data_IF_307088439532
#
_entry.id   IF_307088439532
#
_cell.length_a   1.000
_cell.length_b   1.000
_cell.length_c   1.000
_cell.angle_alpha   90.00
_cell.angle_beta   90.00
_cell.angle_gamma   90.00
#
_symmetry.space_group_name_H-M   'P 1'
#
loop_
_entity.id
_entity.type
_entity.pdbx_description
1 polymer ?
#
# COMPACT_ATOMS: atom_id res chain seq x y z
N UNK A 1 -14.15 3.09 30.66
CA UNK A 1 -14.77 3.87 29.67
C UNK A 1 -13.91 3.94 28.38
N UNK A 2 -15.33 3.96 27.37
CA UNK A 2 -15.20 4.17 26.12
C UNK A 2 -13.94 4.97 26.12
N UNK A 3 -13.07 4.58 25.16
CA UNK A 3 -12.13 5.58 24.44
C UNK A 3 -12.76 5.87 23.09
N UNK A 4 -12.97 7.31 23.58
CA UNK A 4 -13.16 7.90 22.18
C UNK A 4 -12.08 8.16 21.41
N UNK A 5 -11.95 7.45 20.27
CA UNK A 5 -10.72 8.07 19.26
C UNK A 5 -11.77 8.89 18.18
N UNK A 6 -10.94 10.85 18.49
CA UNK A 6 -11.61 11.28 17.87
C UNK A 6 -10.65 11.93 16.55
N UNK A 7 -9.53 10.65 16.35
CA UNK A 7 -8.82 10.89 14.61
C UNK A 7 -8.66 9.62 14.04
N UNK A 8 -8.35 9.67 12.89
CA UNK A 8 -8.52 8.26 12.24
C UNK A 8 -6.95 8.43 11.32
N UNK A 9 -6.49 6.98 11.19
CA UNK A 9 -5.18 6.87 10.39
C UNK A 9 -5.94 6.20 8.83
N UNK A 10 -5.81 7.12 7.81
CA UNK A 10 -6.47 6.19 6.52
C UNK A 10 -5.49 5.44 5.98
N UNK A 11 -5.21 4.53 5.42
CA UNK A 11 -3.99 3.61 4.43
C UNK A 11 -5.25 3.26 3.12
N UNK A 12 -4.87 3.80 1.87
CA UNK A 12 -5.12 3.17 1.15
C UNK A 12 -4.21 3.53 -0.61
N UNK A 13 -4.29 2.43 -1.80
CA UNK A 13 -3.95 2.48 -2.50
C UNK A 13 -4.95 2.59 -3.70
N UNK A 14 -4.53 2.59 -5.03
CA UNK A 14 -5.24 2.54 -6.50
C UNK A 14 -4.16 2.94 -7.51
N UNK A 15 -3.88 1.41 -8.00
CA UNK A 15 -3.62 1.59 -9.95
C UNK A 15 -4.62 1.91 -10.69
N UNK A 16 -4.76 3.41 -11.46
CA UNK A 16 -5.26 3.86 -12.10
C UNK A 16 -4.38 5.43 -13.01
N UNK A 17 -4.71 5.27 -14.25
CA UNK A 17 -3.84 6.11 -14.84
C UNK A 17 -4.37 7.92 -14.66
N UNK A 18 -3.15 8.57 -14.32
CA UNK A 18 -3.58 9.95 -13.95
C UNK A 18 -3.04 10.50 -14.84
N UNK A 19 -3.44 11.61 -15.89
CA UNK A 19 -2.58 12.83 -16.34
C UNK A 19 -2.50 13.65 -15.74
N UNK A 20 -0.98 14.05 -15.81
CA UNK A 20 -0.32 14.99 -15.15
C UNK A 20 -0.01 15.13 -13.50
N UNK A 21 0.13 13.49 -13.94
CA UNK A 21 -0.05 13.34 -12.27
C UNK A 21 1.18 14.57 -11.26
N UNK A 22 1.76 15.41 -12.08
CA UNK A 22 2.65 16.23 -10.93
C UNK A 22 1.61 17.18 -11.12
N UNK A 23 1.36 17.71 -11.59
CA UNK A 23 0.00 18.96 -11.49
C UNK A 23 -1.32 18.49 -10.69
N UNK A 24 -1.55 17.14 -10.66
CA UNK A 24 -2.59 16.58 -9.80
C UNK A 24 -2.17 16.56 -8.38
N UNK A 25 -0.79 16.25 -8.15
CA UNK A 25 0.20 16.13 -6.90
C UNK A 25 0.16 17.46 -6.36
N UNK A 26 0.29 18.62 -7.10
CA UNK A 26 0.44 20.12 -6.47
C UNK A 26 -0.92 20.54 -5.79
N UNK A 27 -1.69 20.00 -6.73
CA UNK A 27 -3.09 20.47 -6.46
C UNK A 27 -4.07 19.66 -5.27
N UNK A 28 -3.40 18.04 -4.88
CA UNK A 28 -3.87 17.45 -4.01
C UNK A 28 -2.98 17.78 -2.63
N UNK A 29 -2.35 18.22 -2.80
CA UNK A 29 -1.01 18.80 -1.64
C UNK A 29 -2.28 20.02 -1.30
N UNK A 30 -2.30 21.07 -2.14
CA UNK A 30 -2.90 22.29 -1.28
C UNK A 30 -4.97 21.75 -1.15
N UNK A 31 -5.22 20.51 -1.89
CA UNK A 31 -6.09 20.36 -1.28
C UNK A 31 -6.43 19.97 0.65
N UNK A 32 -5.28 18.90 0.73
CA UNK A 32 -5.41 18.01 1.70
C UNK A 32 -4.85 18.92 3.15
N UNK A 33 -4.34 20.15 2.93
CA UNK A 33 -4.06 21.20 3.66
C UNK A 33 -4.94 22.37 4.07
N UNK A 34 -5.91 22.71 3.04
CA UNK A 34 -7.16 23.11 3.32
C UNK A 34 -8.10 22.32 3.86
N UNK A 35 -8.01 20.94 3.84
CA UNK A 35 -8.99 20.16 4.99
C UNK A 35 -8.47 20.01 6.13
N UNK A 36 -7.45 20.33 6.39
CA UNK A 36 -6.19 20.08 7.23
C UNK A 36 -5.80 18.96 7.80
N UNK A 37 -6.05 17.73 7.05
CA UNK A 37 -5.52 16.69 7.24
C UNK A 37 -3.79 16.71 7.07
N UNK A 38 -3.06 15.72 7.67
CA UNK A 38 -1.79 15.39 7.55
C UNK A 38 -1.30 13.57 7.27
N UNK A 39 -0.13 14.00 6.88
CA UNK A 39 0.01 12.60 5.88
C UNK A 39 0.95 12.67 5.04
N UNK A 40 1.23 11.26 4.38
CA UNK A 40 2.09 10.84 3.24
C UNK A 40 0.74 10.50 1.97
N UNK A 41 1.09 11.14 0.61
CA UNK A 41 0.91 10.04 -0.14
C UNK A 41 1.63 10.52 -1.67
N UNK A 42 1.95 9.54 -1.94
CA UNK A 42 2.80 9.49 -3.32
C UNK A 42 1.42 9.17 -4.46
N UNK A 43 1.80 10.27 -5.47
CA UNK A 43 1.18 9.79 -6.85
C UNK A 43 2.12 10.10 -7.94
N UNK A 44 1.91 9.24 -8.78
CA UNK A 44 2.83 8.73 -10.32
C UNK A 44 1.67 8.77 -11.22
N UNK A 45 1.91 8.43 -12.16
CA UNK A 45 0.91 8.10 -13.48
C UNK A 45 0.60 7.01 -13.38
N UNK A 46 0.95 6.24 -12.95
CA UNK A 46 0.45 4.54 -13.02
C UNK A 46 -0.91 4.55 -11.35
N UNK A 47 -0.93 6.05 -10.67
CA UNK A 47 -2.12 5.81 -9.53
C UNK A 47 -1.60 6.91 -8.67
N UNK A 48 -1.97 6.39 -7.26
CA UNK A 48 -2.07 6.51 -5.94
C UNK A 48 -1.78 5.96 -4.50
N UNK A 49 -1.02 6.71 -3.74
CA UNK A 49 -0.80 5.42 -2.86
C UNK A 49 -0.67 6.73 -1.26
N UNK A 50 -1.83 6.02 -0.65
CA UNK A 50 -1.47 7.26 0.39
C UNK A 50 -1.67 6.63 2.04
N UNK A 51 -1.59 7.18 2.87
CA UNK A 51 -1.76 7.21 4.30
C UNK A 51 -1.41 8.41 4.86
N UNK A 52 -2.95 9.15 5.75
CA UNK A 52 -2.88 10.01 5.82
C UNK A 52 -4.01 9.87 7.58
N UNK A 53 -3.98 10.75 8.31
CA UNK A 53 -5.08 11.09 9.77
C UNK A 53 -5.39 12.88 10.04
N UNK A 54 -6.16 12.74 10.45
CA UNK A 54 -7.38 13.61 10.43
C UNK A 54 -8.31 13.64 11.59
N UNK A 55 -9.50 14.11 12.04
CA UNK A 55 -10.48 14.00 12.66
C UNK A 55 -11.19 12.86 12.20
N UNK A 56 -12.39 12.13 12.35
CA UNK A 56 -13.32 11.10 11.59
C UNK A 56 -13.97 12.20 10.65
N UNK A 57 -14.52 12.77 10.36
CA UNK A 57 -15.20 14.10 9.71
C UNK A 57 -14.20 15.04 8.65
N UNK A 58 -13.00 14.97 8.72
CA UNK A 58 -12.41 15.26 8.26
C UNK A 58 -11.59 14.04 7.01
N UNK A 59 -11.39 12.96 7.28
CA UNK A 59 -11.22 11.38 6.79
C UNK A 59 -12.22 11.14 5.97
N UNK A 60 -13.92 11.30 6.64
CA UNK A 60 -14.38 11.01 5.80
C UNK A 60 -15.07 12.15 4.45
N UNK A 61 -14.37 13.25 4.89
CA UNK A 61 -14.58 14.19 3.74
C UNK A 61 -13.61 14.02 2.89
N UNK A 62 -12.24 13.54 3.14
CA UNK A 62 -11.29 12.89 2.08
C UNK A 62 -11.93 11.85 1.09
N UNK A 63 -12.20 10.70 1.90
CA UNK A 63 -12.62 10.04 0.90
C UNK A 63 -13.81 9.85 0.19
N UNK A 64 -14.77 10.84 0.77
CA UNK A 64 -16.23 10.86 -0.13
C UNK A 64 -15.50 12.12 -1.45
N UNK A 65 -14.49 12.90 -1.11
CA UNK A 65 -14.17 13.78 -2.41
C UNK A 65 -13.24 13.11 -3.30
N UNK A 66 -12.50 12.26 -2.47
CA UNK A 66 -11.59 11.06 -3.70
C UNK A 66 -12.17 10.92 -4.63
N UNK A 67 -13.41 9.87 -3.96
CA UNK A 67 -14.30 8.82 -4.55
C UNK A 67 -15.53 9.44 -5.35
N UNK A 68 -15.40 10.86 -5.36
CA UNK A 68 -16.47 11.73 -6.20
C UNK A 68 -15.27 12.01 -7.72
N UNK A 69 -14.18 12.10 -7.62
CA UNK A 69 -13.63 11.10 -9.19
C UNK A 69 -13.80 10.11 -9.40
N UNK A 70 -14.33 9.88 -10.88
CA UNK A 70 -14.63 8.23 -10.83
C UNK A 70 -13.42 7.50 -11.45
N UNK A 71 -11.80 8.15 -11.82
CA UNK A 71 -10.65 7.47 -11.79
C UNK A 71 -10.33 6.88 -10.19
N UNK A 72 -10.93 7.32 -9.08
CA UNK A 72 -10.97 7.05 -7.78
C UNK A 72 -11.98 6.39 -6.99
N UNK A 73 -13.19 5.75 -8.11
CA UNK A 73 -14.20 4.92 -7.43
C UNK A 73 -14.19 3.93 -6.89
N UNK A 74 -14.51 3.13 -5.63
CA UNK A 74 -14.51 2.15 -4.96
C UNK A 74 -12.38 2.03 -4.80
N UNK A 75 -12.08 2.43 -4.29
CA UNK A 75 -10.68 2.68 -3.28
C UNK A 75 -11.12 2.19 -2.35
N UNK A 76 -9.99 0.92 -2.11
CA UNK A 76 -10.23 0.58 -1.00
C UNK A 76 -9.26 1.28 0.25
N UNK A 77 -10.10 1.48 1.44
CA UNK A 77 -9.68 1.94 2.44
C UNK A 77 -9.61 1.59 3.67
N UNK A 78 -8.18 1.72 4.21
CA UNK A 78 -8.06 0.78 5.64
C UNK A 78 -8.02 1.57 6.42
N UNK A 79 -9.32 2.28 7.91
CA UNK A 79 -9.22 2.67 8.38
C UNK A 79 -9.18 2.57 10.11
N UNK A 80 -8.34 2.92 10.47
CA UNK A 80 -7.87 2.61 11.80
C UNK A 80 -8.12 4.21 12.71
N UNK A 81 -8.74 3.84 14.12
CA UNK A 81 -8.98 4.40 14.78
C UNK A 81 -7.68 5.24 16.20
N UNK A 82 -7.52 6.67 16.04
CA UNK A 82 -6.82 6.85 16.54
C UNK A 82 -6.84 8.30 17.70
N UNK A 83 -5.75 8.17 18.61
CA UNK A 83 -6.23 9.29 19.97
C UNK A 83 -5.92 10.76 19.52
N UNK A 84 -5.09 10.51 18.19
CA UNK A 84 -4.34 12.10 17.71
C UNK A 84 -4.19 11.89 16.32
N UNK A 85 -3.37 12.83 15.87
CA UNK A 85 -2.93 12.92 14.17
C UNK A 85 -1.73 12.27 14.46
N UNK A 86 -1.87 11.04 13.52
CA UNK A 86 -0.30 10.23 13.61
C UNK A 86 0.64 10.73 12.94
N UNK A 87 0.45 12.23 11.80
CA UNK A 87 1.20 12.30 11.44
C UNK A 87 1.69 13.95 11.73
N UNK A 88 3.05 14.59 11.03
CA UNK A 88 3.01 16.14 11.74
C UNK A 88 2.90 17.04 10.67
N UNK A 89 2.89 16.81 9.65
CA UNK A 89 2.86 17.41 8.44
C UNK A 89 2.21 16.73 7.36
N UNK A 90 1.70 17.13 6.09
CA UNK A 90 0.81 16.82 5.04
C UNK A 90 2.10 16.86 3.62
N UNK A 91 2.30 15.31 3.23
CA UNK A 91 3.06 15.49 2.50
C UNK A 91 2.27 15.05 1.10
N UNK A 92 2.30 15.52 -0.21
CA UNK A 92 1.98 14.96 -1.09
C UNK A 92 3.16 14.92 -2.37
N UNK A 93 3.60 13.92 -3.05
CA UNK A 93 4.50 14.05 -4.15
C UNK A 93 4.44 13.14 -5.32
N UNK A 94 4.80 13.52 -6.39
CA UNK A 94 4.92 13.12 -7.50
C UNK A 94 6.10 12.29 -7.67
N UNK A 95 5.97 10.97 -8.00
CA UNK A 95 6.81 9.50 -8.24
C UNK A 95 7.12 9.06 -9.66
N UNK A 96 7.58 8.39 -10.18
CA UNK A 96 7.94 7.21 -11.18
C UNK A 96 6.37 6.31 -10.78
N UNK A 97 6.49 5.99 -9.56
CA UNK A 97 6.07 4.90 -9.14
C UNK A 97 5.47 5.38 -8.13
N UNK A 98 3.56 4.68 -7.47
CA UNK A 98 3.78 4.73 -6.36
C UNK A 98 4.31 3.65 -4.75
N UNK A 99 4.54 2.77 -5.56
CA UNK A 99 5.55 1.49 -5.01
C UNK A 99 6.69 1.10 -5.60
N UNK A 100 7.81 1.96 -5.27
CA UNK A 100 8.60 1.89 -5.92
C UNK A 100 9.82 0.26 -5.69
N UNK A 101 9.26 -0.32 -7.20
CA UNK A 101 9.50 -2.50 -6.91
C UNK A 101 10.92 -2.33 -7.33
N UNK A 102 11.42 -1.48 -8.59
CA UNK A 102 12.40 -1.84 -9.65
C UNK A 102 11.99 -2.72 -10.48
N UNK A 103 10.58 -3.25 -10.74
CA UNK A 103 10.29 -4.50 -11.45
C UNK A 103 10.36 -3.87 -13.07
N UNK A 104 9.27 -2.45 -13.02
CA UNK A 104 9.70 -1.78 -13.85
C UNK A 104 11.03 -1.71 -15.31
N UNK A 105 12.30 -2.26 -14.04
CA UNK A 105 13.86 -1.59 -15.27
C UNK A 105 13.95 -2.85 -15.51
N UNK A 106 13.23 -4.54 -15.50
CA UNK A 106 13.38 -5.78 -15.78
C UNK A 106 12.59 -6.42 -16.11
N UNK A 107 11.21 -6.11 -16.09
CA UNK A 107 10.13 -6.60 -16.82
C UNK A 107 9.29 -5.75 -16.85
N UNK A 108 8.29 -6.20 -17.95
CA UNK A 108 7.15 -5.30 -18.42
C UNK A 108 5.57 -5.61 -17.22
N UNK A 109 5.76 -5.05 -16.29
CA UNK A 109 4.67 -5.26 -15.13
C UNK A 109 3.97 -4.31 -15.15
N UNK A 110 2.08 -4.25 -15.29
CA UNK A 110 1.43 -3.91 -15.32
C UNK A 110 0.01 -4.51 -14.49
N UNK A 111 -0.11 -3.65 -12.87
CA UNK A 111 -0.93 -4.32 -12.42
C UNK A 111 -1.86 -3.59 -12.45
N UNK A 112 -2.61 -2.91 -13.19
CA UNK A 112 -3.85 -2.53 -13.94
C UNK A 112 -4.29 -3.68 -15.02
N UNK A 113 -3.42 -5.10 -15.44
CA UNK A 113 -3.61 -5.98 -16.25
C UNK A 113 -3.88 -7.32 -15.95
N UNK A 114 -2.95 -7.78 -14.73
CA UNK A 114 -2.38 -8.84 -14.49
C UNK A 114 -2.25 -8.85 -12.94
N UNK A 115 -3.22 -9.42 -12.25
CA UNK A 115 -2.13 -9.46 -10.73
C UNK A 115 -2.77 -10.75 -10.02
N UNK A 116 -1.96 -11.07 -9.08
CA UNK A 116 -2.19 -12.16 -8.51
C UNK A 116 -3.40 -12.57 -7.89
N UNK A 117 -4.00 -13.52 -7.29
CA UNK A 117 -5.22 -14.15 -7.05
C UNK A 117 -5.30 -13.19 -5.77
N UNK A 118 -6.34 -12.26 -5.04
CA UNK A 118 -5.98 -11.86 -3.57
C UNK A 118 -6.88 -13.01 -2.41
N UNK A 119 -6.27 -13.01 -1.64
CA UNK A 119 -7.17 -14.23 -0.60
C UNK A 119 -7.57 -13.33 0.38
N UNK A 120 -8.73 -13.58 1.38
CA UNK A 120 -9.52 -13.39 2.34
C UNK A 120 -8.40 -13.76 3.83
N UNK A 121 -8.51 -13.00 4.33
CA UNK A 121 -7.42 -13.42 5.38
C UNK A 121 -8.08 -15.11 5.88
N UNK A 122 -9.46 -15.22 5.81
CA UNK A 122 -9.63 -17.12 6.13
C UNK A 122 -9.35 -17.77 5.13
N UNK A 123 -9.15 -17.55 3.89
CA UNK A 123 -8.46 -18.53 2.68
C UNK A 123 -7.23 -18.61 2.95
N UNK A 124 -6.24 -17.30 3.53
CA UNK A 124 -5.07 -17.88 3.49
C UNK A 124 -4.55 -18.32 4.91
N UNK A 125 -5.97 -17.87 5.88
CA UNK A 125 -5.40 -19.18 7.00
C UNK A 125 -5.58 -20.40 6.78
N UNK A 126 -6.67 -20.98 6.13
CA UNK A 126 -6.32 -22.38 5.56
C UNK A 126 -4.93 -23.02 4.74
N UNK A 127 -4.94 -21.52 3.47
CA UNK A 127 -3.36 -22.24 2.30
C UNK A 127 -2.80 -21.93 3.26
N UNK A 128 -2.02 -21.17 4.23
CA UNK A 128 -0.81 -21.41 4.92
C UNK A 128 -0.46 -22.87 5.77
N UNK A 129 -1.55 -23.74 6.43
CA UNK A 129 -1.59 -24.67 7.09
C UNK A 129 -1.07 -26.44 5.91
N UNK A 130 -1.20 -25.75 4.71
CA UNK A 130 -0.77 -27.32 3.26
C UNK A 130 0.97 -26.86 3.67
N UNK A 131 1.27 -27.96 3.02
CA UNK A 131 3.36 -27.99 3.23
C UNK A 131 3.23 -27.58 1.67
N UNK A 132 2.19 -27.56 0.71
CA UNK A 132 2.71 -27.22 -0.59
C UNK A 132 2.66 -25.79 -1.25
N UNK A 133 2.25 -25.32 0.02
CA UNK A 133 2.66 -23.21 -0.05
C UNK A 133 3.25 -23.26 0.75
N UNK A 134 4.34 -22.21 -0.03
CA UNK A 134 5.27 -21.07 0.31
C UNK A 134 4.85 -20.24 0.68
N UNK A 135 4.97 -19.34 1.98
CA UNK A 135 3.96 -17.87 2.15
C UNK A 135 5.93 -17.31 2.10
N UNK A 136 5.67 -16.28 1.35
CA UNK A 136 6.75 -15.43 1.22
C UNK A 136 6.67 -13.92 1.96
N UNK A 137 7.68 -13.37 2.83
CA UNK A 137 7.43 -12.27 3.19
C UNK A 137 8.49 -11.31 2.09
N UNK A 138 7.84 -9.76 1.48
CA UNK A 138 8.18 -9.24 0.48
C UNK A 138 8.63 -7.84 1.50
N UNK A 139 8.90 -7.69 2.34
CA UNK A 139 8.96 -6.57 3.43
C UNK A 139 10.25 -6.36 3.39
N UNK A 140 10.39 -5.49 4.13
CA UNK A 140 11.84 -4.94 4.49
C UNK A 140 12.24 -5.46 5.65
N UNK A 141 13.49 -5.52 5.63
CA UNK A 141 13.88 -6.53 6.70
C UNK A 141 13.62 -5.96 8.01
N UNK A 142 13.42 -4.79 8.48
CA UNK A 142 13.01 -4.28 9.66
C UNK A 142 11.34 -4.36 9.95
N UNK A 143 11.10 -4.55 9.16
CA UNK A 143 9.16 -5.31 9.13
C UNK A 143 9.12 -6.88 9.49
N UNK A 144 10.07 -7.14 8.71
CA UNK A 144 10.25 -8.85 8.92
C UNK A 144 10.87 -9.04 10.25
N UNK A 145 11.61 -8.37 11.13
CA UNK A 145 12.57 -8.67 12.28
C UNK A 145 11.54 -8.36 13.16
N UNK A 146 10.53 -7.52 13.08
CA UNK A 146 9.26 -7.27 13.88
C UNK A 146 8.17 -8.12 14.30
N UNK A 147 8.26 -9.01 12.93
CA UNK A 147 7.04 -9.82 12.82
C UNK A 147 6.95 -10.04 11.88
N UNK A 148 6.70 -11.40 11.54
CA UNK A 148 6.54 -12.12 10.67
C UNK A 148 5.64 -13.63 10.92
N UNK A 149 4.73 -14.31 9.81
CA UNK A 149 4.32 -15.26 10.27
C UNK A 149 4.98 -16.41 10.07
N UNK A 150 4.71 -17.43 10.82
CA UNK A 150 5.45 -18.70 11.48
C UNK A 150 5.63 -19.03 9.58
N UNK A 151 7.30 -19.40 9.45
CA UNK A 151 7.93 -20.72 8.14
C UNK A 151 7.78 -19.28 6.81
N UNK A 152 7.42 -18.32 7.15
CA UNK A 152 7.18 -17.54 6.05
C UNK A 152 9.00 -17.30 5.11
N UNK A 153 9.22 -17.27 3.96
CA UNK A 153 10.58 -17.06 3.28
C UNK A 153 10.16 -15.85 3.61
N UNK A 154 11.58 -15.17 3.81
CA UNK A 154 12.54 -13.58 3.87
C UNK A 154 13.54 -13.35 2.66
N UNK A 155 13.35 -12.21 2.22
CA UNK A 155 14.41 -12.18 1.04
C UNK A 155 15.18 -10.73 2.27
N UNK A 156 16.57 -11.22 1.94
CA UNK A 156 17.30 -10.05 2.54
C UNK A 156 17.51 -8.74 1.75
N UNK A 157 16.71 -7.92 1.97
CA UNK A 157 16.41 -6.39 1.42
C UNK A 157 15.71 -5.25 2.44
N UNK A 158 16.18 -4.40 2.07
CA UNK A 158 16.09 -3.05 3.11
C UNK A 158 15.26 -2.09 2.40
N UNK A 159 15.14 -2.33 1.30
CA UNK A 159 14.28 -1.43 0.42
C UNK A 159 13.72 -2.64 -0.65
N UNK A 160 12.42 -2.37 -1.13
CA UNK A 160 11.66 -3.52 -2.23
C UNK A 160 12.18 -3.08 -3.26
N UNK A 161 12.59 -1.75 -3.76
CA UNK A 161 13.14 -2.19 -4.88
C UNK A 161 14.21 -2.92 -5.14
N UNK A 162 14.98 -3.57 -4.15
CA UNK A 162 15.92 -4.33 -4.04
C UNK A 162 15.51 -6.11 -4.41
N UNK A 163 13.98 -6.13 -4.67
CA UNK A 163 13.38 -7.27 -4.55
C UNK A 163 13.59 -7.79 -6.41
N UNK A 164 13.59 -6.74 -7.07
CA UNK A 164 14.25 -7.45 -8.77
C UNK A 164 15.56 -8.56 -8.70
N UNK A 165 16.47 -8.04 -7.75
CA UNK A 165 17.97 -8.47 -7.79
C UNK A 165 17.53 -10.07 -6.96
N UNK A 166 16.58 -10.10 -5.73
CA UNK A 166 16.86 -11.43 -4.83
C UNK A 166 15.32 -12.05 -5.52
N UNK A 167 14.89 -11.80 -6.96
CA UNK A 167 13.61 -12.46 -7.26
C UNK A 167 14.52 -14.32 -7.73
N UNK A 168 15.01 -14.50 -8.20
CA UNK A 168 15.95 -15.93 -8.36
C UNK A 168 16.36 -16.62 -7.62
N UNK A 169 16.55 -16.10 -5.93
CA UNK A 169 16.13 -17.10 -4.84
C UNK A 169 14.77 -18.18 -5.11
N UNK A 170 13.75 -17.52 -5.32
CA UNK A 170 12.64 -17.90 -5.50
C UNK A 170 12.36 -19.70 -6.64
N UNK A 171 13.15 -19.31 -7.55
CA UNK A 171 12.89 -19.92 -8.13
C UNK A 171 12.87 -21.62 -8.19
N UNK A 172 13.50 -21.78 -6.79
CA UNK A 172 13.01 -23.15 -6.23
C UNK A 172 11.50 -23.71 -5.86
N UNK A 173 10.99 -22.39 -6.02
CA UNK A 173 9.21 -22.51 -5.59
C UNK A 173 8.34 -22.47 -6.84
N UNK A 174 9.29 -22.22 -8.15
CA UNK A 174 7.86 -22.39 -9.19
C UNK A 174 7.16 -23.15 -9.82
N UNK A 175 6.96 -24.12 -8.52
CA UNK A 175 6.35 -25.69 -8.95
C UNK A 175 4.90 -25.73 -7.67
N UNK A 176 5.19 -24.65 -7.16
CA UNK A 176 4.40 -24.52 -5.73
C UNK A 176 3.65 -23.64 -5.56
N UNK A 177 2.30 -24.10 -4.67
CA UNK A 177 1.70 -22.74 -4.77
C UNK A 177 2.52 -21.36 -3.64
N UNK A 178 2.71 -20.41 -4.61
CA UNK A 178 3.52 -19.00 -3.90
C UNK A 178 2.03 -18.22 -3.52
N UNK A 179 2.47 -17.45 -2.02
CA UNK A 179 1.64 -16.79 -1.28
C UNK A 179 2.33 -15.89 -1.14
N UNK A 180 2.51 -14.47 -1.61
CA UNK A 180 3.09 -13.13 -1.03
C UNK A 180 2.35 -12.46 0.05
N UNK A 181 3.04 -11.35 1.18
CA UNK A 181 2.54 -10.82 1.78
C UNK A 181 2.99 -9.32 1.90
N UNK A 182 2.45 -8.19 2.10
CA UNK A 182 2.62 -7.24 3.09
C UNK A 182 1.63 -6.51 3.73
N UNK A 183 2.03 -5.15 3.90
CA UNK A 183 1.36 -4.85 5.39
C UNK A 183 -0.10 -3.57 4.38
#
# INVERSE_FOLDING_TARGET
>A
MNQEFPYQVVAFYKYVQIEEADVFAIRHLKYCQRLGITGRIIIADEGINGQLSGTVEQCKQYMADLCADERFANVDFKIDDWEKNAFLKMHVRYKPEIVNSGLAEIAEVDPKKETGKHLSAEDFKKLKQRDDVVVIDVRSNYETKIGRFKNAVTLDMENFREFPEKIDQLEQFKDKTVVTYCT
#
